data_IF_900274726029
#
_entry.id   IF_900274726029
#
_cell.length_a   1.000
_cell.length_b   1.000
_cell.length_c   1.000
_cell.angle_alpha   90.00
_cell.angle_beta   90.00
_cell.angle_gamma   90.00
#
_symmetry.space_group_name_H-M   'P 1'
#
loop_
_entity.id
_entity.type
_entity.pdbx_description
1 polymer ?
#
# COMPACT_ATOMS: atom_id res chain seq x y z
N UNK A 1 -1.80 -43.44 -19.87
CA UNK A 1 -3.36 -43.88 -20.58
C UNK A 1 -3.96 -43.67 -18.84
N UNK A 2 -5.07 -42.74 -19.13
CA UNK A 2 -6.56 -42.31 -18.17
C UNK A 2 -6.38 -40.99 -17.38
N UNK A 3 -7.09 -40.35 -18.19
CA UNK A 3 -8.42 -39.25 -17.68
C UNK A 3 -7.99 -38.54 -16.68
N UNK A 4 -7.76 -37.16 -17.63
CA UNK A 4 -7.57 -35.76 -17.06
C UNK A 4 -8.86 -35.06 -18.39
N UNK A 5 -9.53 -35.74 -18.62
CA UNK A 5 -10.89 -34.72 -19.08
C UNK A 5 -12.31 -35.02 -18.84
N UNK A 6 -12.70 -34.49 -17.44
CA UNK A 6 -14.09 -34.17 -17.24
C UNK A 6 -14.44 -33.45 -16.42
N UNK A 7 -14.60 -32.19 -16.41
CA UNK A 7 -15.18 -31.00 -15.86
C UNK A 7 -15.20 -29.88 -16.58
N UNK A 8 -15.06 -29.71 -18.01
CA UNK A 8 -15.14 -28.54 -18.13
C UNK A 8 -15.45 -28.34 -19.69
N UNK A 9 -16.68 -29.55 -19.88
CA UNK A 9 -17.70 -29.24 -21.18
C UNK A 9 -19.21 -28.45 -20.74
N UNK A 10 -19.23 -27.42 -20.97
CA UNK A 10 -20.21 -26.77 -20.39
C UNK A 10 -20.15 -24.68 -20.38
N UNK A 11 -19.19 -24.54 -21.32
CA UNK A 11 -20.47 -22.98 -22.00
C UNK A 11 -20.13 -22.76 -23.28
N UNK A 12 -21.26 -22.32 -23.70
CA UNK A 12 -21.52 -22.22 -25.60
C UNK A 12 -20.61 -21.14 -25.77
N UNK A 13 -19.42 -21.06 -26.77
CA UNK A 13 -19.22 -19.44 -27.16
C UNK A 13 -19.89 -19.12 -28.47
N UNK A 14 -21.04 -18.81 -28.52
CA UNK A 14 -21.60 -18.12 -29.48
C UNK A 14 -22.68 -17.01 -28.87
N UNK A 15 -22.42 -15.77 -28.25
CA UNK A 15 -23.24 -14.56 -28.43
C UNK A 15 -22.65 -13.68 -27.80
N UNK A 16 -21.79 -12.94 -29.00
CA UNK A 16 -21.29 -11.45 -28.47
C UNK A 16 -21.46 -10.46 -29.87
N UNK A 17 -21.90 -10.82 -30.82
CA UNK A 17 -22.08 -9.74 -32.32
C UNK A 17 -22.67 -8.79 -31.70
N UNK A 18 -21.92 -7.10 -32.05
CA UNK A 18 -22.13 -5.80 -32.21
C UNK A 18 -22.32 -5.06 -30.58
N UNK A 19 -21.69 -3.93 -30.96
CA UNK A 19 -21.47 -3.18 -30.29
C UNK A 19 -22.09 -2.33 -29.15
N UNK A 20 -22.24 -2.79 -28.19
CA UNK A 20 -23.04 -1.92 -27.66
C UNK A 20 -22.75 -1.90 -25.96
N UNK A 21 -22.24 -0.04 -25.86
CA UNK A 21 -22.06 0.16 -24.14
C UNK A 21 -21.66 -0.68 -23.18
N UNK A 22 -20.26 -0.49 -22.72
CA UNK A 22 -19.39 -1.54 -21.49
C UNK A 22 -19.76 -0.67 -20.36
N UNK A 23 -20.67 -1.20 -19.35
CA UNK A 23 -21.43 -0.69 -18.43
C UNK A 23 -20.15 -1.01 -16.87
N UNK A 24 -19.80 -0.30 -16.23
CA UNK A 24 -18.69 -0.43 -15.09
C UNK A 24 -18.99 -1.94 -14.37
N UNK A 25 -20.25 -2.57 -14.31
CA UNK A 25 -20.59 -3.94 -13.52
C UNK A 25 -19.93 -5.10 -14.38
N UNK A 26 -19.25 -4.83 -15.79
CA UNK A 26 -19.18 -5.79 -16.61
C UNK A 26 -17.45 -6.03 -16.20
N UNK A 27 -16.60 -4.49 -15.78
CA UNK A 27 -15.29 -4.81 -15.55
C UNK A 27 -14.73 -5.52 -14.18
N UNK A 28 -15.74 -5.62 -13.19
CA UNK A 28 -15.62 -6.09 -12.11
C UNK A 28 -15.46 -7.66 -11.87
N UNK A 29 -15.53 -8.74 -13.02
CA UNK A 29 -16.09 -9.31 -13.24
C UNK A 29 -15.01 -10.53 -13.47
N UNK A 30 -13.98 -9.87 -14.57
CA UNK A 30 -12.75 -10.22 -14.97
C UNK A 30 -11.44 -10.60 -13.92
N UNK A 31 -11.77 -9.91 -12.63
CA UNK A 31 -10.06 -9.66 -11.80
C UNK A 31 -10.27 -10.80 -10.52
N UNK A 32 -11.07 -12.07 -10.79
CA UNK A 32 -10.32 -12.89 -9.80
C UNK A 32 -10.24 -14.39 -9.71
N UNK A 33 -9.07 -14.16 -10.89
CA UNK A 33 -8.17 -15.29 -11.27
C UNK A 33 -6.57 -14.89 -11.01
N UNK A 34 -5.97 -15.42 -10.03
CA UNK A 34 -4.72 -15.36 -9.77
C UNK A 34 -3.95 -14.09 -10.71
N UNK A 35 -2.84 -13.36 -10.02
CA UNK A 35 -1.81 -12.80 -10.58
C UNK A 35 -0.76 -13.61 -11.11
N UNK A 36 -1.11 -14.59 -11.58
CA UNK A 36 0.23 -15.67 -12.11
C UNK A 36 1.18 -14.57 -12.77
N UNK A 37 2.40 -14.19 -12.14
CA UNK A 37 3.79 -13.82 -12.15
C UNK A 37 3.91 -13.54 -14.12
N UNK A 38 3.85 -12.18 -14.21
CA UNK A 38 4.14 -12.20 -15.72
C UNK A 38 5.90 -12.44 -15.85
N UNK A 39 6.58 -12.68 -15.09
CA UNK A 39 7.80 -13.12 -15.25
C UNK A 39 8.41 -14.15 -15.90
N UNK A 40 7.37 -15.20 -16.41
CA UNK A 40 7.78 -16.70 -17.31
C UNK A 40 7.19 -16.26 -18.80
N UNK A 41 7.23 -15.21 -19.42
CA UNK A 41 7.48 -15.06 -20.99
C UNK A 41 6.97 -15.98 -21.87
N UNK A 42 7.35 -17.27 -22.30
CA UNK A 42 7.32 -18.30 -23.24
C UNK A 42 6.32 -19.33 -22.42
N UNK A 43 6.40 -19.72 -21.17
CA UNK A 43 5.60 -20.61 -20.91
C UNK A 43 3.86 -19.77 -20.58
N UNK A 44 3.74 -18.69 -20.10
CA UNK A 44 2.85 -18.22 -20.29
C UNK A 44 1.87 -18.05 -21.56
N UNK A 45 2.50 -17.41 -22.68
CA UNK A 45 1.75 -17.75 -24.11
C UNK A 45 1.69 -19.31 -24.28
N UNK A 46 2.30 -20.34 -23.99
CA UNK A 46 1.93 -21.30 -24.61
C UNK A 46 0.53 -21.95 -23.09
N UNK A 47 0.63 -21.82 -22.28
CA UNK A 47 -0.37 -21.87 -21.86
C UNK A 47 -1.80 -21.08 -22.44
N UNK A 48 -1.74 -20.31 -23.01
CA UNK A 48 -2.72 -19.19 -23.46
C UNK A 48 -3.10 -20.34 -24.97
N UNK A 49 -1.94 -20.86 -25.38
CA UNK A 49 -2.41 -21.16 -26.65
C UNK A 49 -2.87 -22.43 -26.91
N UNK A 50 -2.78 -23.72 -25.75
CA UNK A 50 -2.79 -24.74 -24.83
C UNK A 50 -4.44 -24.75 -25.00
N UNK A 51 -5.28 -23.38 -24.34
CA UNK A 51 -6.45 -23.21 -24.22
C UNK A 51 -7.60 -23.32 -25.60
N UNK A 52 -6.71 -23.32 -26.15
CA UNK A 52 -7.09 -22.47 -27.56
C UNK A 52 -7.40 -23.47 -28.76
N UNK A 53 -5.87 -24.04 -28.81
CA UNK A 53 -5.76 -24.79 -30.31
C UNK A 53 -6.57 -25.87 -29.47
N UNK A 54 -7.51 -26.28 -30.15
CA UNK A 54 -8.25 -27.71 -29.66
C UNK A 54 -7.84 -29.10 -30.31
N UNK A 55 -7.62 -29.91 -30.06
CA UNK A 55 -7.40 -31.04 -30.56
C UNK A 55 -5.69 -31.41 -31.15
N UNK A 56 -4.44 -30.58 -30.97
CA UNK A 56 -3.16 -30.46 -30.83
C UNK A 56 -2.84 -31.79 -30.73
N UNK A 57 -1.99 -32.49 -31.86
CA UNK A 57 -1.10 -33.44 -31.16
C UNK A 57 0.56 -33.41 -31.21
N UNK A 58 0.91 -31.91 -31.78
CA UNK A 58 2.41 -32.14 -31.53
C UNK A 58 2.54 -30.71 -31.28
N UNK A 59 4.15 -30.30 -30.55
CA UNK A 59 4.27 -29.16 -30.53
C UNK A 59 3.87 -27.90 -31.55
N UNK A 60 4.15 -28.41 -32.51
CA UNK A 60 4.37 -27.82 -34.11
C UNK A 60 2.79 -27.41 -34.70
N UNK A 61 2.12 -28.56 -33.73
CA UNK A 61 0.52 -28.22 -34.38
C UNK A 61 -0.35 -26.95 -33.14
N UNK A 62 0.46 -26.88 -32.19
CA UNK A 62 0.09 -25.64 -31.02
C UNK A 62 0.76 -23.95 -32.02
N UNK A 63 1.66 -24.17 -32.73
CA UNK A 63 2.37 -23.15 -32.80
C UNK A 63 1.90 -22.93 -34.63
N UNK A 64 0.78 -24.00 -35.34
CA UNK A 64 0.27 -23.38 -36.43
C UNK A 64 -0.57 -22.64 -37.00
N UNK A 65 -0.74 -21.23 -36.89
CA UNK A 65 -1.90 -20.14 -36.76
C UNK A 65 -2.05 -20.01 -38.45
N UNK A 66 -3.67 -20.77 -39.18
CA UNK A 66 -3.68 -20.61 -40.49
C UNK A 66 -2.87 -21.34 -41.32
N UNK A 67 -1.83 -22.31 -41.49
CA UNK A 67 -1.21 -23.38 -41.63
C UNK A 67 0.42 -22.99 -41.99
N UNK A 68 0.32 -21.68 -41.30
CA UNK A 68 2.10 -21.30 -41.08
C UNK A 68 2.70 -21.84 -39.01
N UNK A 69 3.45 -22.32 -39.00
CA UNK A 69 4.44 -22.89 -38.08
C UNK A 69 4.75 -21.71 -37.54
N UNK A 70 4.90 -21.15 -36.44
CA UNK A 70 5.66 -19.72 -35.73
C UNK A 70 6.67 -20.32 -34.94
N UNK A 71 7.61 -19.67 -34.83
CA UNK A 71 8.94 -20.07 -34.02
C UNK A 71 9.16 -20.05 -32.40
N UNK A 72 8.10 -19.09 -32.18
CA UNK A 72 7.99 -18.87 -30.49
C UNK A 72 6.41 -19.05 -30.04
N UNK A 73 6.35 -19.38 -28.64
CA UNK A 73 5.02 -19.38 -28.18
C UNK A 73 4.19 -17.89 -28.53
N UNK A 74 4.79 -16.83 -28.27
CA UNK A 74 4.77 -15.49 -28.60
C UNK A 74 4.38 -14.96 -29.44
N UNK A 75 4.52 -15.46 -30.61
CA UNK A 75 4.46 -14.98 -32.00
C UNK A 75 2.84 -15.48 -32.48
N UNK A 76 2.90 -17.35 -32.46
CA UNK A 76 1.49 -17.97 -32.14
C UNK A 76 0.52 -17.19 -31.56
N UNK A 77 0.99 -16.66 -30.26
CA UNK A 77 -0.21 -16.21 -29.98
C UNK A 77 -0.65 -14.68 -30.24
N UNK A 78 0.53 -13.69 -30.69
CA UNK A 78 0.20 -12.91 -31.68
C UNK A 78 -0.94 -12.76 -33.13
N UNK A 79 -0.67 -14.28 -33.50
CA UNK A 79 -1.05 -14.21 -34.56
C UNK A 79 -2.46 -14.80 -34.75
N UNK A 80 -2.62 -15.13 -33.21
CA UNK A 80 -4.45 -15.57 -32.74
C UNK A 80 -5.08 -14.44 -32.74
N UNK A 81 -4.22 -13.22 -32.12
CA UNK A 81 -4.80 -12.43 -32.03
C UNK A 81 -5.10 -12.01 -30.19
N UNK A 82 -4.26 -13.03 -29.68
CA UNK A 82 -4.52 -12.87 -28.22
C UNK A 82 -3.62 -11.70 -27.47
N UNK A 83 -2.71 -11.34 -27.88
CA UNK A 83 -2.02 -9.91 -27.83
C UNK A 83 -2.09 -8.47 -28.43
N UNK A 84 -2.78 -7.64 -27.32
CA UNK A 84 -3.10 -6.12 -28.32
C UNK A 84 -1.70 -5.78 -28.57
N UNK A 85 -1.86 -5.00 -29.62
CA UNK A 85 -0.61 -4.40 -30.71
C UNK A 85 0.15 -3.08 -29.50
N UNK A 86 1.21 -3.01 -29.81
CA UNK A 86 1.90 -2.31 -28.92
C UNK A 86 1.70 -0.54 -29.67
N UNK A 87 0.95 -0.43 -31.05
CA UNK A 87 1.04 0.52 -31.52
C UNK A 87 0.29 2.06 -31.20
N UNK A 88 -0.49 1.56 -30.26
CA UNK A 88 -1.47 2.47 -29.88
C UNK A 88 -0.96 3.30 -28.60
N UNK A 89 0.80 2.97 -28.04
CA UNK A 89 1.60 2.96 -27.05
C UNK A 89 2.20 3.93 -27.92
N UNK A 90 3.06 3.42 -28.94
CA UNK A 90 3.75 4.43 -29.95
C UNK A 90 3.76 5.44 -30.62
N UNK A 91 1.82 5.51 -30.68
CA UNK A 91 1.13 6.52 -31.33
C UNK A 91 0.91 7.58 -29.92
N UNK A 92 0.79 7.33 -28.51
CA UNK A 92 0.61 8.05 -27.27
C UNK A 92 1.97 8.56 -26.95
N UNK A 93 2.96 8.41 -26.95
CA UNK A 93 4.20 8.70 -26.88
C UNK A 93 4.50 9.49 -27.86
N UNK A 94 4.19 9.45 -29.12
CA UNK A 94 4.46 10.39 -30.20
C UNK A 94 3.88 11.51 -30.52
N UNK A 95 2.70 11.80 -29.79
CA UNK A 95 1.36 12.33 -29.41
C UNK A 95 2.10 13.52 -28.52
N UNK A 96 2.48 12.67 -27.18
CA UNK A 96 3.26 13.31 -26.21
C UNK A 96 4.39 14.37 -26.31
N UNK A 97 5.38 13.74 -26.74
CA UNK A 97 6.73 14.41 -27.70
C UNK A 97 6.36 15.53 -28.25
N UNK A 98 5.20 15.60 -29.50
CA UNK A 98 5.01 17.10 -29.42
C UNK A 98 4.66 18.42 -28.35
N UNK A 99 3.98 17.94 -27.20
CA UNK A 99 3.63 18.97 -26.37
C UNK A 99 3.98 18.76 -24.80
N UNK A 100 4.86 17.72 -24.55
CA UNK A 100 5.54 17.31 -23.40
C UNK A 100 7.29 17.38 -23.42
N UNK A 101 7.58 17.63 -22.25
CA UNK A 101 9.21 17.83 -21.91
C UNK A 101 9.71 16.33 -21.73
N UNK A 102 10.98 16.17 -22.14
CA UNK A 102 11.86 14.87 -21.87
C UNK A 102 11.42 13.89 -20.47
N UNK A 103 11.36 15.41 -19.02
CA UNK A 103 11.31 14.75 -18.03
C UNK A 103 9.84 13.53 -18.30
N UNK A 104 8.64 14.93 -18.38
CA UNK A 104 7.42 14.22 -18.33
C UNK A 104 7.17 12.96 -19.22
N UNK A 105 7.76 13.13 -20.69
CA UNK A 105 7.62 11.67 -21.02
C UNK A 105 8.78 10.40 -20.17
N UNK A 106 9.44 10.45 -19.94
CA UNK A 106 10.07 9.56 -19.00
C UNK A 106 9.44 9.07 -18.14
N UNK A 107 8.27 9.80 -17.62
CA UNK A 107 7.34 9.62 -16.30
C UNK A 107 6.30 8.77 -16.82
N UNK A 108 5.65 9.38 -17.91
CA UNK A 108 4.83 8.70 -18.71
C UNK A 108 5.08 7.01 -18.95
N UNK A 109 6.30 7.53 -19.55
CA UNK A 109 7.03 5.80 -19.75
C UNK A 109 7.02 5.08 -19.31
N UNK A 110 7.42 5.55 -17.66
CA UNK A 110 7.17 4.66 -16.56
C UNK A 110 6.04 4.25 -16.19
N UNK A 111 5.14 4.73 -15.95
CA UNK A 111 3.52 4.84 -15.84
C UNK A 111 3.39 3.76 -17.03
N UNK A 112 3.72 3.97 -18.41
CA UNK A 112 3.12 2.67 -19.33
C UNK A 112 3.79 1.47 -19.05
N UNK A 113 5.31 1.34 -18.50
CA UNK A 113 5.76 0.26 -17.83
C UNK A 113 5.36 -0.12 -16.75
N UNK A 114 4.44 0.30 -15.36
CA UNK A 114 4.20 0.05 -14.36
C UNK A 114 2.74 -0.39 -14.32
N UNK A 115 1.94 0.19 -15.09
CA UNK A 115 0.59 -0.51 -15.53
C UNK A 115 0.01 -0.89 -16.56
N UNK A 116 0.96 -1.49 -17.42
CA UNK A 116 0.55 -2.17 -18.59
C UNK A 116 1.58 -2.92 -19.40
N UNK A 117 1.02 -4.31 -20.03
CA UNK A 117 2.15 -5.23 -20.73
C UNK A 117 2.83 -4.79 -21.97
N UNK A 118 3.51 -3.77 -21.92
CA UNK A 118 4.19 -3.36 -23.17
C UNK A 118 5.09 -4.55 -23.85
N UNK A 119 4.92 -5.09 -25.19
CA UNK A 119 5.06 -6.08 -24.95
C UNK A 119 6.82 -6.75 -25.63
N UNK A 120 7.33 -5.23 -25.84
CA UNK A 120 8.66 -5.08 -26.24
C UNK A 120 9.37 -4.03 -26.17
N UNK A 121 9.59 -3.60 -24.63
CA UNK A 121 10.10 -2.17 -23.62
C UNK A 121 11.70 -2.25 -24.60
N UNK A 122 12.25 -2.83 -24.80
CA UNK A 122 13.75 -2.10 -25.80
C UNK A 122 13.30 -1.70 -27.15
N UNK A 123 12.64 -2.61 -28.23
CA UNK A 123 12.05 -1.82 -29.25
C UNK A 123 11.63 -0.16 -29.17
N UNK A 124 10.43 -0.48 -27.53
CA UNK A 124 10.15 0.63 -27.39
C UNK A 124 10.99 1.80 -26.98
N UNK A 125 11.83 1.37 -26.42
CA UNK A 125 12.78 2.93 -25.35
C UNK A 125 13.74 3.47 -26.78
N UNK A 126 14.35 2.46 -27.88
CA UNK A 126 15.52 2.70 -29.25
C UNK A 126 14.52 3.14 -30.08
N UNK A 127 13.08 3.29 -29.83
CA UNK A 127 12.06 4.51 -30.93
C UNK A 127 12.25 5.46 -30.04
N UNK A 128 12.42 5.74 -28.86
CA UNK A 128 11.62 7.12 -28.54
C UNK A 128 12.60 7.39 -27.38
N UNK A 129 13.61 7.32 -27.25
CA UNK A 129 14.86 7.76 -26.62
C UNK A 129 15.08 9.10 -26.46
N UNK A 130 15.35 9.39 -27.75
CA UNK A 130 15.50 10.70 -28.52
C UNK A 130 14.63 11.80 -27.70
N UNK A 131 13.38 11.87 -27.66
CA UNK A 131 12.00 12.20 -26.99
C UNK A 131 12.41 12.61 -25.97
N UNK A 132 12.71 11.62 -24.83
CA UNK A 132 13.39 11.70 -23.33
C UNK A 132 14.45 11.88 -23.36
N UNK A 133 15.47 12.74 -24.59
CA UNK A 133 16.67 13.52 -24.04
C UNK A 133 16.72 14.53 -24.52
N UNK A 134 15.57 15.11 -24.78
CA UNK A 134 15.61 17.15 -25.10
C UNK A 134 16.20 17.69 -24.21
N UNK A 135 15.93 17.52 -22.83
CA UNK A 135 16.03 18.19 -21.82
C UNK A 135 17.40 17.90 -21.16
N UNK A 136 18.25 16.75 -21.29
CA UNK A 136 18.99 16.39 -20.67
C UNK A 136 20.54 17.01 -22.04
N UNK A 137 20.22 17.26 -23.08
CA UNK A 137 21.29 18.05 -23.66
C UNK A 137 21.23 19.81 -23.72
N UNK A 138 20.31 20.30 -22.87
CA UNK A 138 19.74 21.55 -22.43
C UNK A 138 20.31 21.41 -21.20
N UNK A 139 20.23 20.74 -20.26
CA UNK A 139 21.02 20.62 -19.23
C UNK A 139 22.21 20.56 -19.15
N UNK A 140 22.98 19.53 -20.40
CA UNK A 140 24.66 19.48 -20.68
C UNK A 140 25.01 20.92 -21.09
N UNK A 141 23.76 21.57 -21.93
CA UNK A 141 24.67 23.24 -22.34
C UNK A 141 24.51 24.63 -20.93
N UNK A 142 23.46 23.95 -20.02
CA UNK A 142 23.03 24.99 -19.27
C UNK A 142 24.50 25.35 -18.10
N UNK A 143 25.03 24.63 -17.80
CA UNK A 143 26.48 24.17 -17.00
C UNK A 143 27.75 24.84 -17.37
N UNK A 144 27.61 24.77 -18.45
CA UNK A 144 28.76 25.39 -19.13
C UNK A 144 28.84 26.90 -19.86
N UNK A 145 27.46 27.00 -20.76
CA UNK A 145 27.34 28.16 -21.32
C UNK A 145 27.21 29.54 -20.94
N UNK A 146 26.10 29.60 -19.45
CA UNK A 146 25.80 30.34 -18.63
C UNK A 146 26.87 31.43 -18.67
N UNK A 147 27.91 30.39 -17.50
CA UNK A 147 29.14 31.15 -16.89
C UNK A 147 29.94 32.13 -18.18
N UNK A 148 30.28 31.27 -19.15
CA UNK A 148 30.94 31.85 -20.38
C UNK A 148 30.30 33.13 -20.86
N UNK A 149 29.30 33.38 -21.08
CA UNK A 149 28.86 34.38 -21.43
C UNK A 149 28.27 35.49 -21.19
N UNK A 150 28.22 34.98 -19.42
CA UNK A 150 28.48 36.14 -18.27
C UNK A 150 30.08 37.10 -18.16
N UNK A 151 31.26 36.03 -18.30
CA UNK A 151 32.14 36.30 -18.12
C UNK A 151 32.86 37.38 -19.47
N UNK A 152 32.15 36.43 -20.54
CA UNK A 152 32.33 37.76 -21.90
C UNK A 152 31.91 38.81 -22.23
N UNK A 153 31.02 39.39 -21.25
CA UNK A 153 30.45 40.63 -21.12
C UNK A 153 31.03 41.26 -19.60
N UNK A 154 31.88 40.99 -18.82
CA UNK A 154 32.09 41.90 -17.66
C UNK A 154 31.41 41.47 -16.44
N UNK A 155 30.43 40.22 -16.63
CA UNK A 155 29.49 40.49 -15.24
C UNK A 155 29.62 38.80 -14.92
N UNK A 156 29.45 38.81 -13.46
CA UNK A 156 28.83 37.16 -12.53
C UNK A 156 28.18 37.06 -12.43
N UNK A 157 27.49 36.33 -11.52
CA UNK A 157 26.35 35.57 -11.67
C UNK A 157 25.92 36.20 -9.93
N UNK A 158 26.93 37.00 -9.23
CA UNK A 158 26.71 37.48 -7.84
C UNK A 158 26.21 39.09 -8.85
N UNK A 159 26.13 39.45 -9.96
CA UNK A 159 25.79 40.81 -10.51
C UNK A 159 24.13 40.57 -10.25
N UNK A 160 23.36 39.37 -10.34
CA UNK A 160 21.96 39.20 -10.74
C UNK A 160 21.68 37.88 -9.73
N UNK A 161 20.65 38.84 -8.38
CA UNK A 161 20.67 37.72 -7.26
C UNK A 161 19.29 36.94 -7.37
N UNK A 162 18.52 37.69 -8.85
CA UNK A 162 16.94 36.54 -8.79
C UNK A 162 17.66 35.54 -9.91
N UNK A 163 18.56 36.11 -10.46
CA UNK A 163 19.11 34.41 -11.36
C UNK A 163 20.01 33.32 -10.42
N UNK A 164 20.11 33.95 -9.07
CA UNK A 164 20.68 32.66 -7.91
C UNK A 164 19.69 32.31 -6.69
N UNK A 165 18.70 32.46 -7.90
CA UNK A 165 17.22 31.13 -6.56
C UNK A 165 18.01 29.83 -6.96
N UNK A 166 18.45 29.13 -6.35
CA UNK A 166 19.55 28.31 -6.56
C UNK A 166 18.98 27.28 -6.58
N UNK A 167 19.71 26.19 -7.35
CA UNK A 167 19.09 25.37 -7.71
C UNK A 167 18.72 24.36 -6.33
N UNK A 168 18.10 24.26 -5.78
CA UNK A 168 17.53 23.91 -4.64
C UNK A 168 17.25 22.58 -5.24
N UNK A 169 16.32 22.05 -6.74
CA UNK A 169 15.85 20.61 -6.77
C UNK A 169 16.73 20.11 -6.80
N UNK A 170 18.08 19.90 -7.15
CA UNK A 170 19.65 19.27 -7.55
C UNK A 170 20.10 19.08 -6.49
N UNK A 171 20.36 19.34 -5.85
CA UNK A 171 20.97 19.34 -3.93
C UNK A 171 19.72 17.87 -3.32
N UNK A 172 18.42 18.19 -3.45
CA UNK A 172 17.33 17.08 -2.97
C UNK A 172 16.77 16.12 -3.50
N UNK A 173 18.49 14.88 -4.41
CA UNK A 173 18.50 13.85 -4.90
C UNK A 173 19.14 12.76 -3.45
N UNK A 174 19.66 13.83 -2.70
CA UNK A 174 20.31 12.82 -1.58
C UNK A 174 19.21 12.90 -0.01
N UNK A 175 18.21 13.32 0.02
CA UNK A 175 17.42 13.79 1.27
C UNK A 175 16.10 12.79 0.97
N UNK A 176 16.41 12.06 2.04
CA UNK A 176 14.61 11.14 2.03
C UNK A 176 13.63 11.46 1.71
N UNK A 177 12.85 11.56 0.66
CA UNK A 177 11.65 11.87 -0.32
C UNK A 177 10.59 11.30 1.18
N UNK A 178 10.49 10.43 1.75
CA UNK A 178 9.21 9.98 2.17
C UNK A 178 9.10 10.89 3.93
N UNK A 179 10.47 11.56 4.41
CA UNK A 179 10.39 12.25 5.35
C UNK A 179 10.48 14.07 4.85
N UNK A 180 10.76 13.97 3.73
CA UNK A 180 10.12 15.61 2.84
C UNK A 180 9.02 15.76 2.81
N UNK A 181 8.03 14.50 2.26
CA UNK A 181 6.76 14.29 1.96
C UNK A 181 5.67 14.54 3.26
N UNK A 182 6.49 14.01 4.45
CA UNK A 182 5.52 14.01 6.03
C UNK A 182 5.78 15.56 6.51
N UNK A 183 7.04 16.41 6.23
CA UNK A 183 7.56 17.78 6.54
C UNK A 183 6.92 18.72 6.13
N UNK A 184 5.87 18.42 4.30
CA UNK A 184 5.84 19.85 3.55
C UNK A 184 4.44 20.44 4.19
N UNK A 185 3.85 19.52 4.76
CA UNK A 185 2.73 20.17 5.53
C UNK A 185 2.60 21.57 5.98
N UNK A 186 1.67 22.51 5.83
CA UNK A 186 1.22 23.69 6.20
C UNK A 186 0.93 23.64 7.68
N UNK A 187 1.99 24.07 8.74
CA UNK A 187 2.06 23.91 10.27
C UNK A 187 0.93 24.72 10.55
N UNK A 188 0.91 26.19 9.72
CA UNK A 188 0.07 27.04 10.41
C UNK A 188 -2.04 26.71 9.98
N UNK A 189 -1.95 25.94 8.89
CA UNK A 189 -3.19 25.70 8.26
C UNK A 189 -3.67 24.64 9.29
N UNK A 190 -2.95 23.36 9.35
CA UNK A 190 -3.43 22.36 10.67
C UNK A 190 -3.65 23.16 11.45
N UNK A 191 -2.76 23.89 12.46
CA UNK A 191 -3.05 24.76 14.06
C UNK A 191 -4.19 25.78 13.95
N UNK A 192 -4.77 25.70 12.63
CA UNK A 192 -6.35 26.75 12.83
C UNK A 192 -6.82 25.71 12.37
N UNK A 193 -6.74 24.56 11.78
CA UNK A 193 -8.02 23.31 11.76
C UNK A 193 -8.27 22.37 13.24
N UNK A 194 -7.11 21.95 13.84
CA UNK A 194 -7.62 21.42 15.19
C UNK A 194 -7.82 22.08 15.90
N UNK A 195 -8.01 23.35 16.10
CA UNK A 195 -8.41 24.46 17.45
C UNK A 195 -9.99 24.21 17.10
N UNK A 196 -10.46 24.60 15.35
CA UNK A 196 -12.12 24.01 15.45
C UNK A 196 -12.25 22.71 15.76
N UNK A 197 -12.02 21.71 15.42
CA UNK A 197 -12.03 20.42 15.37
C UNK A 197 -11.65 19.55 16.85
N UNK A 198 -10.84 20.25 17.83
CA UNK A 198 -11.07 20.22 18.98
C UNK A 198 -12.00 20.23 20.50
N UNK A 199 -12.66 21.47 19.72
CA UNK A 199 -14.12 22.20 19.76
C UNK A 199 -15.19 21.27 19.57
N UNK A 200 -14.79 20.51 18.51
CA UNK A 200 -16.15 19.48 18.55
C UNK A 200 -15.93 18.12 18.94
N UNK A 201 -14.70 17.91 19.47
CA UNK A 201 -14.82 16.55 20.49
C UNK A 201 -15.92 16.34 21.39
N UNK A 202 -16.46 15.20 21.06
CA UNK A 202 -16.91 15.03 22.70
C UNK A 202 -15.90 14.35 23.94
N UNK A 203 -16.69 13.96 25.26
CA UNK A 203 -15.39 14.24 26.22
C UNK A 203 -14.82 12.90 26.03
N UNK A 204 -15.20 11.80 25.41
CA UNK A 204 -14.58 10.37 25.36
C UNK A 204 -13.52 10.48 24.45
N UNK A 205 -14.10 11.19 23.25
CA UNK A 205 -12.89 11.44 21.89
C UNK A 205 -11.53 12.51 22.50
N UNK A 206 -12.23 13.52 23.32
CA UNK A 206 -11.26 14.27 23.99
C UNK A 206 -10.29 13.78 25.07
N UNK A 207 -10.81 12.86 26.01
CA UNK A 207 -9.66 12.11 26.86
C UNK A 207 -9.12 11.49 25.66
N UNK A 208 -9.56 10.62 24.77
CA UNK A 208 -8.06 10.24 23.59
C UNK A 208 -7.35 10.83 23.38
N UNK A 209 -7.43 12.41 22.74
CA UNK A 209 -7.16 13.41 22.45
C UNK A 209 -5.71 14.21 23.06
N UNK A 210 -6.25 14.08 24.38
CA UNK A 210 -5.13 14.74 25.19
C UNK A 210 -4.41 13.21 25.57
N UNK A 211 -5.21 11.96 26.22
CA UNK A 211 -3.86 11.24 26.43
C UNK A 211 -2.54 11.08 25.35
N UNK A 212 -3.16 10.57 24.35
CA UNK A 212 -2.53 10.47 22.78
C UNK A 212 -1.29 11.11 23.13
N UNK A 213 -1.85 12.57 22.62
CA UNK A 213 -0.80 13.28 22.44
C UNK A 213 0.20 14.22 23.77
N UNK A 214 -0.43 13.74 24.65
CA UNK A 214 0.66 13.86 25.97
C UNK A 214 1.34 13.02 25.55
N UNK A 215 1.37 11.55 25.64
CA UNK A 215 2.01 10.34 25.93
C UNK A 215 2.82 10.64 24.53
N UNK A 216 2.54 11.13 23.50
CA UNK A 216 3.48 11.45 22.43
C UNK A 216 4.09 12.54 22.83
N UNK A 217 3.97 13.95 23.37
CA UNK A 217 5.10 14.76 23.43
C UNK A 217 6.03 14.15 24.32
N UNK A 218 5.53 13.19 25.61
CA UNK A 218 6.57 12.99 26.52
C UNK A 218 7.47 11.90 25.91
N UNK A 219 6.97 11.17 24.93
CA UNK A 219 8.26 10.26 23.96
C UNK A 219 7.66 9.00 24.81
N UNK A 220 6.44 8.57 25.72
CA UNK A 220 6.19 7.35 25.71
C UNK A 220 5.78 6.79 24.82
N UNK A 221 6.64 5.30 24.57
CA UNK A 221 5.98 4.45 23.97
C UNK A 221 4.77 3.74 24.40
N UNK A 222 3.83 3.49 23.93
CA UNK A 222 2.84 2.80 24.31
C UNK A 222 1.74 2.23 23.16
N UNK A 223 1.06 1.12 23.71
CA UNK A 223 -0.10 0.69 22.51
C UNK A 223 -1.27 1.10 22.99
N UNK A 224 -2.15 1.00 22.29
CA UNK A 224 -3.71 1.80 22.89
C UNK A 224 -4.70 0.99 21.44
N UNK A 225 -5.72 0.67 22.19
CA UNK A 225 -6.63 0.13 21.25
C UNK A 225 -8.28 1.14 21.59
N UNK A 226 -8.30 1.74 20.44
CA UNK A 226 -9.43 2.59 20.66
C UNK A 226 -10.84 1.94 19.79
N UNK A 227 -11.83 1.71 20.78
CA UNK A 227 -13.24 0.39 20.34
C UNK A 227 -14.07 1.65 19.81
N UNK A 228 -14.71 1.59 18.52
CA UNK A 228 -15.70 2.18 18.04
C UNK A 228 -16.40 1.98 16.96
N UNK A 229 -17.96 2.36 17.13
CA UNK A 229 -18.75 1.53 15.59
C UNK A 229 -18.61 2.40 14.78
N UNK A 230 -19.45 2.11 13.90
CA UNK A 230 -19.82 2.74 12.63
C UNK A 230 -20.67 3.71 12.45
N UNK A 231 -20.15 5.26 12.35
CA UNK A 231 -20.29 6.06 12.31
C UNK A 231 -19.57 7.35 13.92
N UNK A 232 -19.07 6.49 14.79
CA UNK A 232 -19.03 7.14 16.07
C UNK A 232 -17.82 8.20 16.18
N UNK A 233 -17.36 8.37 14.54
CA UNK A 233 -16.42 9.56 14.78
C UNK A 233 -14.79 9.38 14.93
N UNK A 234 -14.27 8.14 15.19
CA UNK A 234 -13.17 7.65 14.83
C UNK A 234 -12.48 8.48 13.74
N UNK A 235 -12.94 8.64 13.03
CA UNK A 235 -11.84 8.91 11.53
C UNK A 235 -12.01 10.55 12.26
N UNK A 236 -12.66 11.05 12.27
CA UNK A 236 -13.08 12.57 12.76
C UNK A 236 -11.93 12.61 13.70
N UNK A 237 -11.95 12.09 15.19
CA UNK A 237 -10.79 11.69 16.27
C UNK A 237 -9.27 11.62 15.35
N UNK A 238 -9.04 10.08 14.48
CA UNK A 238 -7.96 10.62 14.04
C UNK A 238 -7.40 11.90 13.03
N UNK A 239 -8.22 12.23 12.53
CA UNK A 239 -7.75 13.53 11.94
C UNK A 239 -7.31 14.41 12.65
N UNK A 240 -8.24 15.01 13.57
CA UNK A 240 -7.93 15.95 14.87
C UNK A 240 -6.44 15.98 15.15
N UNK A 241 -5.82 14.23 15.81
CA UNK A 241 -4.44 13.46 16.35
C UNK A 241 -3.29 14.46 15.50
N UNK A 242 -3.49 13.82 14.32
CA UNK A 242 -2.72 13.98 13.26
C UNK A 242 -2.74 15.06 12.54
N UNK A 243 -3.57 15.95 12.69
CA UNK A 243 -3.50 17.45 12.53
C UNK A 243 -2.28 18.14 13.69
N UNK A 244 -3.25 17.80 14.76
CA UNK A 244 -2.62 18.30 16.19
C UNK A 244 -0.93 18.17 16.05
N UNK A 245 -0.44 16.84 15.87
CA UNK A 245 1.21 16.32 15.44
C UNK A 245 1.35 16.88 14.37
N UNK A 246 1.10 16.53 13.69
CA UNK A 246 1.77 17.43 12.11
C UNK A 246 1.66 18.95 12.47
N UNK A 247 0.93 19.38 12.79
CA UNK A 247 1.16 21.17 13.19
C UNK A 247 2.36 21.19 14.45
N UNK A 248 2.92 20.60 14.92
CA UNK A 248 3.97 20.22 15.55
C UNK A 248 5.29 19.88 15.03
N UNK A 249 5.43 19.71 14.00
CA UNK A 249 6.39 18.80 12.98
C UNK A 249 6.41 17.57 13.56
N UNK A 250 5.65 16.95 14.00
CA UNK A 250 6.11 15.33 14.34
C UNK A 250 5.08 14.60 13.37
N UNK A 251 5.78 13.30 13.40
CA UNK A 251 5.76 12.33 11.87
C UNK A 251 4.81 11.47 12.59
N UNK A 252 3.82 11.40 11.93
CA UNK A 252 2.81 10.28 12.08
C UNK A 252 2.33 9.74 10.70
N UNK A 253 2.45 8.25 10.93
CA UNK A 253 1.89 7.35 10.00
C UNK A 253 0.93 6.86 9.82
N UNK A 254 0.04 7.19 9.34
CA UNK A 254 -1.25 7.02 9.16
C UNK A 254 -0.90 5.62 8.45
N UNK A 255 -1.45 4.59 8.87
CA UNK A 255 -2.19 3.15 8.20
C UNK A 255 -3.50 2.63 8.12
N UNK A 256 -4.25 1.74 7.41
CA UNK A 256 -5.30 0.77 7.42
C UNK A 256 -4.96 -0.09 6.74
N UNK A 257 -5.82 -1.35 7.62
CA UNK A 257 -6.37 -2.85 6.92
C UNK A 257 -6.19 -2.54 5.21
N UNK A 258 -7.49 -1.75 4.53
CA UNK A 258 -7.67 -2.07 3.45
C UNK A 258 -7.28 -0.64 2.42
N UNK A 259 -6.84 -0.74 1.13
CA UNK A 259 -6.90 0.26 0.62
C UNK A 259 -7.67 1.10 0.63
N UNK A 260 -9.13 1.10 0.63
CA UNK A 260 -10.23 1.99 0.50
C UNK A 260 -10.28 2.74 2.01
N UNK A 261 -10.29 1.98 2.61
CA UNK A 261 -10.16 2.97 4.28
C UNK A 261 -8.71 3.65 4.50
N UNK A 262 -8.08 3.52 3.79
CA UNK A 262 -6.91 4.66 3.70
C UNK A 262 -7.15 6.03 2.89
N UNK A 263 -7.81 5.74 2.34
CA UNK A 263 -8.20 6.91 1.45
C UNK A 263 -8.85 8.25 2.07
N UNK A 264 -9.36 7.79 3.45
CA UNK A 264 -10.37 8.52 4.37
C UNK A 264 -9.46 9.25 4.87
N UNK A 265 -8.23 9.39 5.51
CA UNK A 265 -7.15 10.49 5.84
C UNK A 265 -5.86 10.77 5.07
N UNK A 266 -5.56 12.06 5.05
CA UNK A 266 -4.59 12.22 4.61
C UNK A 266 -3.16 11.34 4.67
N UNK A 267 -2.60 11.30 3.69
CA UNK A 267 -0.87 10.53 3.87
C UNK A 267 -1.48 9.13 3.99
N UNK A 268 -2.52 8.45 4.12
CA UNK A 268 -3.01 7.15 4.61
C UNK A 268 -2.75 6.53 3.46
N UNK A 269 -2.31 4.68 3.94
CA UNK A 269 -1.70 3.82 3.06
C UNK A 269 -2.11 2.58 3.63
N UNK A 270 -2.25 1.88 2.91
CA UNK A 270 -2.47 0.01 3.77
C UNK A 270 -0.74 0.12 4.14
N UNK A 271 -1.31 -0.78 5.68
CA UNK A 271 -0.36 -1.54 5.83
C UNK A 271 0.40 -2.41 5.51
N UNK A 272 0.20 -3.20 4.59
CA UNK A 272 1.23 -3.94 3.80
C UNK A 272 2.10 -2.82 2.91
N UNK A 273 1.48 -1.95 2.25
CA UNK A 273 2.15 -0.98 1.45
C UNK A 273 3.12 -0.25 1.84
N UNK A 274 2.68 0.28 3.71
CA UNK A 274 3.50 1.62 4.12
C UNK A 274 4.99 0.90 4.85
N UNK A 275 4.50 -0.67 5.48
CA UNK A 275 5.53 -1.55 5.98
C UNK A 275 6.41 -2.60 5.07
N UNK A 276 5.97 -2.74 3.92
CA UNK A 276 6.32 -3.92 3.17
C UNK A 276 6.23 -5.33 3.37
N UNK A 277 5.11 -5.30 4.52
CA UNK A 277 4.31 -6.77 4.69
C UNK A 277 4.09 -7.88 3.62
N UNK A 278 4.80 -9.19 3.92
CA UNK A 278 4.42 -10.10 2.99
C UNK A 278 2.99 -10.94 2.96
N UNK A 279 2.64 -10.74 1.56
CA UNK A 279 1.68 -11.43 1.60
C UNK A 279 1.11 -12.91 2.28
N UNK A 280 2.08 -13.61 1.77
CA UNK A 280 2.16 -14.89 3.07
C UNK A 280 2.86 -14.81 4.42
N UNK A 281 1.85 -14.60 5.43
CA UNK A 281 2.35 -14.05 6.45
C UNK A 281 2.70 -15.47 7.79
N UNK A 282 3.48 -15.24 8.34
CA UNK A 282 3.25 -16.72 9.67
C UNK A 282 4.05 -15.63 11.33
N UNK A 283 4.13 -16.92 11.87
CA UNK A 283 4.76 -16.39 13.01
C UNK A 283 5.57 -16.16 13.32
N UNK A 284 6.99 -16.00 12.28
CA UNK A 284 8.23 -15.73 12.28
C UNK A 284 8.54 -15.19 11.27
N UNK A 285 7.39 -14.60 10.66
CA UNK A 285 7.29 -13.39 9.27
C UNK A 285 8.06 -11.92 10.11
N UNK A 286 8.92 -10.91 9.00
CA UNK A 286 9.56 -9.58 9.41
C UNK A 286 8.74 -9.09 8.01
N UNK A 287 8.65 -7.72 8.11
CA UNK A 287 8.96 -7.13 7.48
C UNK A 287 10.03 -6.82 6.40
N UNK A 288 9.45 -6.71 4.86
CA UNK A 288 10.76 -6.41 3.60
C UNK A 288 11.40 -5.25 3.50
N UNK A 289 11.73 -4.68 5.03
CA UNK A 289 12.53 -3.29 4.96
C UNK A 289 13.56 -3.19 5.39
N UNK A 290 14.70 -2.74 4.16
CA UNK A 290 16.44 -2.45 4.16
C UNK A 290 16.49 -1.88 5.92
N UNK A 291 17.24 -1.67 6.70
CA UNK A 291 17.65 -1.00 6.96
C UNK A 291 18.44 0.33 7.20
N UNK A 292 19.35 0.92 5.59
CA UNK A 292 19.72 1.81 5.02
C UNK A 292 18.77 2.21 4.29
N UNK A 293 17.08 2.24 4.09
CA UNK A 293 16.33 2.56 3.23
C UNK A 293 15.75 3.97 3.72
N UNK A 294 15.13 4.48 2.95
CA UNK A 294 14.27 6.07 3.26
C UNK A 294 13.37 5.33 4.76
N UNK A 295 12.66 4.30 4.03
CA UNK A 295 11.31 4.12 4.53
C UNK A 295 12.03 3.62 5.94
N UNK A 296 13.28 2.99 6.50
CA UNK A 296 13.51 2.79 7.38
C UNK A 296 13.86 3.98 8.27
N UNK A 297 14.54 4.51 7.92
CA UNK A 297 14.66 6.24 8.75
C UNK A 297 13.51 7.00 8.95
N UNK A 298 12.49 6.66 7.84
CA UNK A 298 10.99 7.59 8.33
C UNK A 298 10.57 6.41 9.26
N UNK A 299 10.54 5.48 9.52
CA UNK A 299 9.92 4.83 10.73
C UNK A 299 10.60 4.97 12.35
N UNK A 300 12.14 5.18 12.09
CA UNK A 300 13.15 5.40 12.84
C UNK A 300 12.87 7.23 13.59
N UNK A 301 12.37 8.30 12.84
CA UNK A 301 11.91 9.32 13.17
C UNK A 301 10.82 9.43 13.40
N UNK A 302 9.76 7.88 13.08
CA UNK A 302 7.74 8.51 13.43
C UNK A 302 7.68 8.66 14.60
N UNK A 303 7.01 9.59 15.18
CA UNK A 303 6.19 9.43 16.34
C UNK A 303 5.25 8.85 16.77
N UNK A 304 4.03 8.70 16.24
CA UNK A 304 2.65 8.37 16.01
C UNK A 304 2.77 7.31 14.94
N UNK A 305 2.30 5.59 15.16
CA UNK A 305 1.69 4.92 14.21
C UNK A 305 0.33 4.57 14.65
N UNK A 306 -0.49 5.32 13.88
CA UNK A 306 -1.89 4.94 13.74
C UNK A 306 -2.59 4.05 12.78
N UNK A 307 -3.07 2.85 13.18
CA UNK A 307 -3.69 1.98 12.06
C UNK A 307 -5.16 1.87 12.52
N UNK A 308 -5.49 1.88 11.55
CA UNK A 308 -7.26 1.99 11.38
C UNK A 308 -7.81 1.00 10.84
N UNK A 309 -8.68 0.49 11.04
CA UNK A 309 -9.49 -1.03 11.11
C UNK A 309 -8.84 -2.58 11.20
N UNK A 310 -8.04 -1.79 12.34
CA UNK A 310 -7.41 -2.65 12.93
C UNK A 310 -7.79 -4.60 12.95
N UNK A 311 -8.81 -4.56 13.65
CA UNK A 311 -9.78 -5.82 13.69
C UNK A 311 -9.55 -6.90 12.69
N UNK A 312 -9.88 -5.95 11.40
CA UNK A 312 -9.67 -6.59 9.82
C UNK A 312 -8.67 -7.51 9.22
N UNK A 313 -7.21 -7.33 9.78
CA UNK A 313 -6.12 -7.66 9.56
C UNK A 313 -5.52 -9.09 11.01
N UNK A 314 -4.93 -9.73 9.88
CA UNK A 314 -4.39 -10.94 11.03
C UNK A 314 -3.22 -10.97 11.98
N UNK A 315 -3.07 -11.31 13.03
CA UNK A 315 -2.61 -10.97 14.38
C UNK A 315 -0.81 -10.82 13.45
N UNK A 316 -0.44 -11.50 13.12
CA UNK A 316 0.63 -11.70 12.50
C UNK A 316 1.15 -10.78 11.75
N UNK A 317 0.18 -9.94 11.14
CA UNK A 317 0.72 -8.72 9.95
C UNK A 317 1.08 -7.42 11.44
N UNK A 318 0.31 -7.43 12.42
CA UNK A 318 1.16 -6.67 13.72
C UNK A 318 2.46 -7.26 14.50
N UNK A 319 2.37 -8.24 14.82
CA UNK A 319 3.73 -9.06 15.36
C UNK A 319 5.03 -8.60 14.61
N UNK A 320 4.78 -9.51 13.03
CA UNK A 320 5.70 -8.70 11.83
C UNK A 320 6.34 -7.52 11.90
N UNK A 321 5.03 -6.33 12.10
CA UNK A 321 5.68 -4.90 12.33
C UNK A 321 6.40 -4.86 13.04
N UNK A 322 5.70 -4.99 14.44
CA UNK A 322 6.38 -5.35 15.75
C UNK A 322 8.08 -6.02 15.66
N UNK A 323 8.04 -7.07 15.01
CA UNK A 323 9.52 -6.99 15.18
C UNK A 323 10.46 -6.87 14.03
N UNK A 324 9.68 -6.08 13.41
CA UNK A 324 10.66 -4.99 12.27
C UNK A 324 11.18 -3.91 12.92
N UNK A 325 9.51 -3.05 13.65
CA UNK A 325 10.22 -2.15 14.39
C UNK A 325 11.47 -2.38 15.26
N UNK A 326 11.14 -3.44 16.16
CA UNK A 326 12.36 -3.50 17.17
C UNK A 326 13.67 -3.92 16.92
N UNK A 327 13.67 -4.33 15.72
CA UNK A 327 15.02 -5.00 14.82
C UNK A 327 15.64 -3.03 14.33
N UNK A 328 14.74 -2.15 13.60
CA UNK A 328 14.97 -1.14 13.69
C UNK A 328 15.66 -0.57 14.64
N UNK A 329 14.67 -0.31 15.48
CA UNK A 329 14.57 0.33 17.20
C UNK A 329 15.89 0.17 17.85
N UNK A 330 16.43 -0.89 17.50
CA UNK A 330 17.84 -1.60 18.37
C UNK A 330 19.40 -0.36 18.35
N UNK A 331 19.37 0.12 16.74
CA UNK A 331 19.91 0.91 16.66
C UNK A 331 20.23 2.39 17.30
N UNK A 332 19.03 2.58 18.01
CA UNK A 332 18.87 3.82 19.01
C UNK A 332 19.09 3.26 20.09
N UNK A 333 18.17 2.48 20.92
CA UNK A 333 18.73 2.09 22.21
C UNK A 333 18.52 0.54 21.92
N UNK A 334 19.42 -0.39 22.71
CA UNK A 334 19.22 -2.30 22.36
C UNK A 334 18.16 -2.08 23.45
N UNK A 335 17.78 -1.33 23.94
CA UNK A 335 16.47 -1.82 25.18
C UNK A 335 15.17 -2.12 24.36
N UNK A 336 15.20 -1.19 22.69
CA UNK A 336 14.43 -1.34 21.98
C UNK A 336 13.85 -2.51 21.42
N UNK A 337 14.83 -3.42 21.58
CA UNK A 337 14.35 -5.06 21.15
C UNK A 337 13.63 -5.74 22.39
N UNK A 338 13.23 -5.25 23.61
CA UNK A 338 12.04 -6.14 24.35
C UNK A 338 10.92 -5.26 24.76
N UNK A 339 10.87 -3.89 23.57
CA UNK A 339 9.85 -3.38 23.91
C UNK A 339 8.98 -3.18 22.72
N UNK A 340 7.50 -3.46 22.95
CA UNK A 340 6.48 -3.74 21.95
C UNK A 340 6.76 -2.45 20.91
N UNK A 341 7.01 -2.31 19.56
CA UNK A 341 7.04 -1.36 18.33
C UNK A 341 8.46 -0.75 18.49
N UNK A 342 9.35 -1.37 19.38
CA UNK A 342 10.50 -0.05 19.86
C UNK A 342 10.67 0.82 20.54
N UNK A 343 9.36 0.72 21.38
CA UNK A 343 8.86 2.03 21.78
C UNK A 343 8.28 2.71 21.33
N UNK A 344 7.53 2.88 20.21
CA UNK A 344 7.33 3.67 19.36
C UNK A 344 5.44 3.74 19.84
N UNK A 345 4.86 4.70 20.07
CA UNK A 345 3.44 5.32 20.07
C UNK A 345 2.79 4.28 18.88
N UNK A 346 1.73 3.52 19.37
CA UNK A 346 0.78 2.80 18.06
C UNK A 346 -0.58 2.99 18.72
N UNK A 347 -1.07 3.17 18.17
CA UNK A 347 -2.64 3.63 18.21
C UNK A 347 -3.67 2.75 16.94
N UNK A 348 -3.96 2.14 17.39
CA UNK A 348 -4.44 1.10 16.91
C UNK A 348 -6.41 1.23 17.10
N UNK A 349 -7.13 1.31 15.77
CA UNK A 349 -8.49 1.68 15.85
C UNK A 349 -9.58 0.66 15.13
N UNK A 350 -10.52 0.45 15.42
CA UNK A 350 -11.73 -0.21 14.74
C UNK A 350 -12.78 -0.60 15.96
N UNK A 351 -14.04 -1.65 15.20
CA UNK A 351 -14.43 -2.31 15.84
C UNK A 351 -15.03 -3.52 15.65
N UNK A 352 -14.72 -5.14 16.61
CA UNK A 352 -14.71 -5.94 16.32
C UNK A 352 -16.25 -6.60 16.05
N UNK A 353 -17.35 -5.25 15.84
CA UNK A 353 -18.53 -6.29 15.31
C UNK A 353 -18.56 -5.73 13.41
N UNK A 354 -17.21 -5.40 12.97
CA UNK A 354 -16.88 -5.05 11.23
C UNK A 354 -16.59 -6.69 10.92
N UNK A 355 -15.91 -6.46 10.10
CA UNK A 355 -15.12 -7.31 9.08
C UNK A 355 -13.49 -8.30 9.87
N UNK A 356 -13.66 -9.75 10.50
CA UNK A 356 -12.62 -10.57 10.82
C UNK A 356 -11.64 -10.38 9.77
N UNK A 357 -10.76 -10.88 9.71
CA UNK A 357 -9.50 -11.42 9.05
C UNK A 357 -9.99 -12.71 8.33
N UNK A 358 -9.65 -12.20 7.04
CA UNK A 358 -10.39 -13.20 5.51
C UNK A 358 -9.77 -14.35 5.75
N UNK A 359 -10.11 -15.86 6.02
CA UNK A 359 -9.19 -16.55 5.82
C UNK A 359 -9.84 -18.19 5.13
N UNK A 360 -9.31 -17.70 3.65
CA UNK A 360 -10.39 -18.80 2.98
C UNK A 360 -9.93 -20.37 3.41
N UNK A 361 -11.55 -20.74 2.99
CA UNK A 361 -11.59 -22.41 4.02
C UNK A 361 -11.81 -22.36 5.08
N UNK A 362 -11.22 -21.57 6.18
CA UNK A 362 -11.16 -21.92 7.92
C UNK A 362 -12.08 -21.68 8.59
N UNK A 363 -12.29 -22.18 9.67
CA UNK A 363 -13.46 -22.40 10.50
C UNK A 363 -13.60 -20.63 11.14
N UNK A 364 -14.70 -20.80 11.90
CA UNK A 364 -14.94 -19.99 13.05
C UNK A 364 -13.25 -19.34 14.18
N UNK A 365 -13.09 -20.49 14.50
CA UNK A 365 -12.37 -20.87 15.62
C UNK A 365 -10.99 -20.64 14.71
N UNK A 366 -10.62 -20.65 13.77
CA UNK A 366 -9.40 -20.25 12.85
C UNK A 366 -9.55 -18.59 12.89
N UNK A 367 -10.47 -18.34 12.44
CA UNK A 367 -10.64 -16.62 12.28
C UNK A 367 -10.52 -15.82 13.82
N UNK A 368 -11.06 -16.52 15.20
CA UNK A 368 -10.73 -15.53 15.98
C UNK A 368 -9.27 -16.09 16.75
N UNK A 369 -8.66 -16.96 16.42
CA UNK A 369 -7.23 -17.53 16.52
C UNK A 369 -5.96 -16.61 15.91
N UNK A 370 -6.90 -15.95 15.03
CA UNK A 370 -5.64 -14.98 13.94
C UNK A 370 -6.07 -13.56 14.18
N UNK A 371 -7.41 -13.37 15.65
CA UNK A 371 -7.66 -11.96 15.73
C UNK A 371 -6.55 -11.78 16.38
N UNK A 372 -6.30 -9.78 16.77
CA UNK A 372 -5.05 -9.56 17.24
C UNK A 372 -4.94 -9.29 18.63
N UNK A 373 -6.37 -9.91 19.46
CA UNK A 373 -6.60 -10.10 20.92
C UNK A 373 -6.10 -11.45 20.67
N UNK A 374 -5.70 -12.27 19.99
CA UNK A 374 -4.72 -13.58 20.24
C UNK A 374 -3.23 -13.20 19.84
N UNK A 375 -3.02 -11.76 19.93
CA UNK A 375 -1.56 -11.54 20.16
C UNK A 375 -0.71 -11.34 21.33
N UNK A 376 0.78 -11.87 21.41
CA UNK A 376 0.87 -11.09 22.75
C UNK A 376 1.48 -9.68 22.97
N UNK A 377 1.15 -8.73 21.60
CA UNK A 377 0.74 -7.71 21.96
C UNK A 377 -0.57 -6.78 22.66
N UNK A 378 -1.09 -7.81 22.86
CA UNK A 378 -2.88 -7.81 23.41
C UNK A 378 -2.59 -7.11 24.39
N UNK A 379 -1.52 -8.02 25.12
CA UNK A 379 -1.51 -7.80 26.84
C UNK A 379 -0.83 -6.84 27.64
N UNK A 380 0.04 -6.25 26.36
CA UNK A 380 0.33 -4.62 26.79
C UNK A 380 -0.46 -3.53 26.03
N UNK A 381 -1.52 -4.16 25.40
CA UNK A 381 -2.35 -3.09 25.12
C UNK A 381 -3.27 -2.00 25.97
N UNK A 382 -3.00 -1.10 26.21
CA UNK A 382 -4.00 -0.60 26.88
C UNK A 382 -5.02 -0.09 26.22
N UNK A 383 -6.58 -0.55 26.21
CA UNK A 383 -7.98 -0.59 26.64
C UNK A 383 -8.61 0.42 27.14
N UNK A 384 -8.29 1.59 27.25
CA UNK A 384 -9.16 2.38 28.60
C UNK A 384 -10.82 1.96 28.30
N UNK A 385 -11.37 1.79 29.53
CA UNK A 385 -12.57 1.52 29.51
C UNK A 385 -13.16 2.79 29.14
N UNK A 386 -12.86 4.09 29.06
CA UNK A 386 -13.41 5.51 29.03
C UNK A 386 -13.40 5.39 27.56
N UNK A 387 -12.99 4.86 26.42
CA UNK A 387 -12.74 4.77 25.25
C UNK A 387 -13.68 3.94 24.02
N UNK A 388 -15.03 3.71 24.90
CA UNK A 388 -16.48 3.82 23.99
C UNK A 388 -17.01 4.87 23.70
N UNK A 389 -16.58 5.05 22.63
CA UNK A 389 -17.69 5.87 21.42
C UNK A 389 -18.74 6.12 21.70
N UNK A 390 -19.55 5.34 22.64
CA UNK A 390 -20.64 4.74 22.92
C UNK A 390 -21.10 4.58 24.60
N UNK A 391 -21.47 5.46 25.27
CA UNK A 391 -21.68 5.41 26.46
C UNK A 391 -22.69 4.65 27.21
N UNK A 392 -23.69 3.76 26.01
CA UNK A 392 -24.16 2.81 26.66
C UNK A 392 -23.91 0.97 26.55
N UNK A 393 -22.70 0.80 25.74
CA UNK A 393 -21.87 -0.18 25.33
C UNK A 393 -20.87 -1.03 26.12
N UNK A 394 -21.11 -1.78 27.34
CA UNK A 394 -19.83 -2.29 28.08
C UNK A 394 -18.92 -3.36 27.46
N UNK A 395 -18.33 -2.78 26.42
CA UNK A 395 -17.79 -3.39 25.05
C UNK A 395 -16.68 -4.67 25.86
N UNK A 396 -16.25 -4.38 27.60
CA UNK A 396 -15.58 -6.32 27.68
C UNK A 396 -16.73 -6.81 27.54
N UNK A 397 -17.73 -6.68 27.95
CA UNK A 397 -18.81 -7.65 27.85
C UNK A 397 -19.18 -7.53 26.55
N UNK A 398 -19.20 -7.32 25.11
CA UNK A 398 -19.09 -7.19 23.98
C UNK A 398 -17.80 -8.31 23.44
N UNK A 399 -16.94 -7.52 23.76
CA UNK A 399 -15.66 -8.25 23.24
C UNK A 399 -15.76 -9.83 23.86
N UNK A 400 -15.82 -10.07 25.02
CA UNK A 400 -16.33 -11.39 25.54
C UNK A 400 -17.75 -12.47 24.90
N UNK A 401 -18.35 -11.65 25.12
CA UNK A 401 -19.80 -12.07 24.15
C UNK A 401 -19.34 -12.42 22.61
N UNK A 402 -18.84 -11.29 21.87
CA UNK A 402 -19.09 -12.09 20.05
C UNK A 402 -17.39 -13.16 20.34
N UNK A 403 -16.31 -13.31 21.32
CA UNK A 403 -14.88 -14.01 21.45
C UNK A 403 -15.46 -15.07 21.97
N UNK A 404 -16.31 -15.36 23.10
CA UNK A 404 -17.09 -16.13 23.83
C UNK A 404 -18.41 -16.08 24.06
N UNK A 405 -18.76 -16.26 23.04
CA UNK A 405 -20.60 -16.52 22.99
C UNK A 405 -21.01 -16.91 23.84
N UNK A 406 -20.89 -17.91 24.68
CA UNK A 406 -20.89 -19.27 25.45
C UNK A 406 -20.65 -19.01 26.77
N UNK A 407 -19.72 -18.09 27.19
CA UNK A 407 -19.01 -17.84 28.58
C UNK A 407 -19.96 -17.96 29.45
N UNK A 408 -21.23 -16.87 29.24
CA UNK A 408 -22.14 -16.77 30.02
C UNK A 408 -22.95 -17.61 30.88
N UNK A 409 -23.24 -19.07 29.81
CA UNK A 409 -23.69 -20.57 29.94
C UNK A 409 -23.20 -21.19 30.26
N UNK A 410 -21.36 -20.94 30.61
CA UNK A 410 -20.47 -22.41 30.58
C UNK A 410 -19.22 -21.81 31.61
N UNK A 411 -19.93 -20.45 32.55
CA UNK A 411 -18.89 -20.14 33.27
C UNK A 411 -18.65 -20.91 34.81
N UNK A 412 -19.45 -21.73 34.75
CA UNK A 412 -19.76 -22.67 35.86
C UNK A 412 -18.99 -24.15 35.62
N UNK A 413 -18.39 -24.44 34.54
CA UNK A 413 -17.77 -25.68 34.09
C UNK A 413 -16.34 -25.49 33.57
N UNK A 414 -15.58 -26.39 35.04
CA UNK A 414 -14.17 -25.92 35.03
C UNK A 414 -13.12 -27.24 33.51
N UNK A 415 -14.67 -27.84 33.29
CA UNK A 415 -13.95 -28.49 31.41
C UNK A 415 -14.18 -27.33 30.37
N UNK A 416 -15.10 -26.45 30.39
CA UNK A 416 -14.76 -25.37 29.53
C UNK A 416 -13.64 -24.64 28.87
N UNK A 417 -12.62 -24.63 29.68
CA UNK A 417 -11.58 -23.98 28.97
C UNK A 417 -10.32 -25.07 29.28
N UNK A 418 -10.78 -25.99 29.77
CA UNK A 418 -9.94 -27.34 29.93
C UNK A 418 -9.53 -28.47 28.41
N UNK A 419 -11.03 -28.45 28.16
CA UNK A 419 -11.44 -29.35 26.94
C UNK A 419 -11.80 -28.66 25.54
N UNK A 420 -10.98 -27.64 25.06
CA UNK A 420 -11.00 -26.83 23.78
C UNK A 420 -9.35 -27.65 23.18
N UNK A 421 -9.76 -28.03 22.13
CA UNK A 421 -8.13 -28.73 21.34
C UNK A 421 -7.49 -27.08 21.31
#
# INVERSE_FOLDING_TARGET
>A
MYNFQKNFCGMNPKRYGTAEKITSESFDAWFTYTPLQVMKGERFYLRMLLNIVCGATSFEDVHTVNGIVYNTDKEACFQHGLLESDDEWHEAIRDASIHQTGAQLRELFVTMLLFRDVSDVTASWEQHWKSFSDDIELRQRRGSGKQNFLRKRGKTLEDFPTLLERDERFHRQSQNTLLYEENMYDTRALGIEVEKCRAMLNEQQSYVFETVVANVTIKKGDLFFVYGHGGTGKTFLWKTIINKLRSEEKIVLVVASSGIASLLIEGGRSAHSRFKIPIDIDENCTCNIQQQSFLAELIVQTDLIIWDEAPMNHKHIFEAVDRSVRDLMRHTDICNLEISFGGKMVLLGGDFRQIFPILPKKGREDIVMTSINKSYLWNECTIPLELYLDPKDDGKKVVIDTVYCDLHNMCGDAGYFKNRP
#
